data_IF_615811587191
#
_entry.id   IF_615811587191
#
_cell.length_a   1.000
_cell.length_b   1.000
_cell.length_c   1.000
_cell.angle_alpha   90.00
_cell.angle_beta   90.00
_cell.angle_gamma   90.00
#
_symmetry.space_group_name_H-M   'P 1'
#
loop_
_entity.id
_entity.type
_entity.pdbx_description
1 polymer ?
#
# COMPACT_ATOMS: atom_id res chain seq x y z
N UNK A 1 -7.45 -12.93 6.21
CA UNK A 1 -6.28 -13.38 6.92
C UNK A 1 -6.34 -12.84 8.61
N UNK A 2 -5.99 -12.94 9.61
CA UNK A 2 -6.08 -12.02 10.48
C UNK A 2 -4.27 -11.75 11.08
N UNK A 3 -3.91 -10.50 11.01
CA UNK A 3 -2.65 -10.14 10.97
C UNK A 3 -2.21 -10.93 12.49
N UNK A 4 -0.68 -11.71 12.18
CA UNK A 4 -0.29 -12.04 13.27
C UNK A 4 0.13 -11.19 14.29
N UNK A 5 -0.20 -11.65 15.59
CA UNK A 5 0.46 -11.41 16.89
C UNK A 5 1.60 -10.95 17.50
N UNK A 6 2.24 -11.51 17.28
CA UNK A 6 3.55 -11.85 17.65
C UNK A 6 4.43 -11.57 16.23
N UNK A 7 6.04 -11.28 16.52
CA UNK A 7 6.82 -11.39 15.70
C UNK A 7 7.01 -12.09 14.64
N UNK A 8 7.16 -13.67 15.37
CA UNK A 8 6.99 -14.73 15.21
C UNK A 8 6.30 -15.26 13.80
N UNK A 9 5.52 -14.57 14.21
CA UNK A 9 3.91 -14.94 12.94
C UNK A 9 4.11 -14.27 11.69
N UNK A 10 4.90 -13.22 11.67
CA UNK A 10 5.73 -12.82 10.28
C UNK A 10 6.71 -13.71 9.56
N UNK A 11 6.68 -13.96 8.62
CA UNK A 11 7.74 -14.71 7.88
C UNK A 11 8.76 -13.64 6.53
N UNK A 12 9.87 -13.75 6.38
CA UNK A 12 10.52 -12.81 5.30
C UNK A 12 9.95 -12.99 4.29
N UNK A 13 9.20 -14.27 3.85
CA UNK A 13 8.96 -14.79 2.59
C UNK A 13 7.49 -13.97 2.39
N UNK A 14 6.61 -13.88 3.33
CA UNK A 14 5.66 -12.84 2.72
C UNK A 14 5.76 -11.20 2.95
N UNK A 15 7.06 -11.00 3.36
CA UNK A 15 7.88 -9.40 2.68
C UNK A 15 7.90 -9.60 1.53
N UNK A 16 8.88 -10.55 1.33
CA UNK A 16 9.26 -10.42 -0.44
C UNK A 16 7.92 -10.83 -1.07
N UNK A 17 7.11 -11.76 -1.13
CA UNK A 17 5.99 -11.24 -1.15
C UNK A 17 5.48 -10.12 -1.79
N UNK A 18 5.46 -9.20 -0.63
CA UNK A 18 4.88 -7.72 -0.80
C UNK A 18 5.63 -6.95 -1.57
N UNK A 19 7.05 -7.13 -1.24
CA UNK A 19 7.89 -7.06 -2.67
C UNK A 19 7.22 -7.21 -4.13
N UNK A 20 7.63 -8.45 -4.45
CA UNK A 20 7.16 -8.96 -5.73
C UNK A 20 5.47 -8.37 -6.20
N UNK A 21 4.44 -7.66 -5.22
CA UNK A 21 2.98 -6.99 -5.85
C UNK A 21 3.46 -5.61 -5.65
N UNK A 22 4.60 -5.31 -5.32
CA UNK A 22 4.70 -4.05 -5.13
C UNK A 22 5.74 -3.56 -6.11
N UNK A 23 6.46 -4.12 -7.07
CA UNK A 23 7.02 -4.07 -8.02
C UNK A 23 6.49 -4.31 -9.32
N UNK A 24 5.47 -5.66 -9.26
CA UNK A 24 4.51 -5.53 -10.11
C UNK A 24 3.70 -4.48 -10.94
N UNK A 25 2.78 -3.68 -9.47
CA UNK A 25 2.43 -2.95 -9.49
C UNK A 25 2.62 -1.36 -10.01
N UNK A 26 3.99 -1.09 -9.73
CA UNK A 26 4.35 -0.35 -10.34
C UNK A 26 5.37 -0.55 -11.97
N UNK A 27 5.49 -1.59 -12.19
CA UNK A 27 5.71 -2.32 -13.63
C UNK A 27 4.67 -2.08 -14.56
N UNK A 28 3.12 -2.56 -13.57
CA UNK A 28 2.11 -2.51 -14.64
C UNK A 28 1.53 -1.30 -14.58
N UNK A 29 1.49 -0.34 -14.03
CA UNK A 29 0.91 1.01 -13.89
C UNK A 29 1.46 2.13 -15.11
N UNK A 30 2.90 1.63 -15.51
CA UNK A 30 3.48 2.47 -16.30
C UNK A 30 3.89 3.98 -15.89
N UNK A 31 3.26 5.48 -16.16
CA UNK A 31 3.49 6.47 -15.96
C UNK A 31 2.73 6.81 -14.89
N UNK A 32 2.18 6.19 -14.35
CA UNK A 32 1.06 6.29 -12.95
C UNK A 32 1.98 5.93 -11.48
N UNK A 33 2.92 5.14 -11.95
CA UNK A 33 3.93 5.13 -11.04
C UNK A 33 4.51 6.31 -10.01
N UNK A 34 4.36 7.48 -10.97
CA UNK A 34 5.18 8.70 -10.27
C UNK A 34 4.09 9.22 -9.47
N UNK A 35 2.84 8.85 -9.78
CA UNK A 35 1.68 9.10 -8.14
C UNK A 35 1.46 8.50 -7.35
N UNK A 36 2.05 7.38 -6.92
CA UNK A 36 2.28 6.46 -5.75
C UNK A 36 3.43 6.31 -4.51
N UNK A 37 3.07 6.20 -3.96
CA UNK A 37 4.44 6.52 -2.87
C UNK A 37 3.77 5.02 -1.75
N UNK A 38 4.66 4.50 -1.38
CA UNK A 38 4.53 3.36 -0.29
C UNK A 38 4.40 3.51 1.21
N UNK A 39 3.77 3.63 1.63
CA UNK A 39 3.48 3.70 2.95
C UNK A 39 3.43 2.52 3.70
N UNK A 40 2.89 2.63 5.43
CA UNK A 40 2.88 1.03 5.73
C UNK A 40 3.77 0.63 6.83
N UNK A 41 3.49 -0.74 6.47
CA UNK A 41 3.99 -1.77 7.14
C UNK A 41 5.35 -2.34 6.30
N UNK A 42 5.00 -1.88 4.83
CA UNK A 42 6.65 -2.91 4.48
C UNK A 42 7.63 -1.19 4.12
N UNK A 43 7.23 -0.32 4.74
CA UNK A 43 8.32 0.85 4.82
C UNK A 43 9.73 0.72 5.50
N UNK A 44 9.29 0.42 6.93
CA UNK A 44 10.93 0.59 7.54
C UNK A 44 11.52 -0.55 7.16
N UNK A 45 11.68 -1.74 6.00
CA UNK A 45 12.49 -2.42 5.25
C UNK A 45 13.61 -1.63 4.99
N UNK A 46 12.71 -0.18 4.44
CA UNK A 46 13.97 0.66 3.33
C UNK A 46 14.18 1.89 4.26
N UNK A 47 13.80 1.90 5.39
CA UNK A 47 14.17 3.15 6.35
C UNK A 47 15.26 2.40 7.28
N UNK A 48 15.29 1.28 7.87
CA UNK A 48 16.35 0.94 8.90
C UNK A 48 16.91 -0.06 8.63
N UNK A 49 18.20 -0.03 8.09
CA UNK A 49 19.28 -1.21 7.88
C UNK A 49 19.16 -1.95 9.38
N UNK A 50 19.03 -3.72 9.02
CA UNK A 50 19.28 -4.36 10.22
C UNK A 50 20.45 -4.48 10.80
N UNK A 51 21.06 -4.58 12.19
CA UNK A 51 22.53 -4.64 12.61
C UNK A 51 21.59 -5.29 13.96
N UNK A 52 22.02 -6.51 13.71
CA UNK A 52 21.68 -7.59 15.21
C UNK A 52 22.71 -7.56 15.82
N UNK A 53 22.83 -7.90 16.98
CA UNK A 53 21.58 -7.76 18.08
C UNK A 53 20.79 -6.34 18.32
N UNK A 54 21.59 -5.15 17.94
CA UNK A 54 21.23 -4.08 18.37
C UNK A 54 19.71 -3.43 17.50
N UNK A 55 19.73 -3.63 16.16
CA UNK A 55 19.01 -3.43 15.18
C UNK A 55 17.92 -4.58 14.76
N UNK A 56 17.24 -4.76 15.20
CA UNK A 56 16.61 -6.39 14.38
C UNK A 56 16.12 -6.06 13.36
N UNK A 57 16.01 -7.35 12.27
CA UNK A 57 15.19 -7.27 10.57
C UNK A 57 14.17 -6.76 10.65
N UNK A 58 13.66 -6.68 9.84
CA UNK A 58 12.82 -5.66 9.41
C UNK A 58 11.31 -6.91 10.03
N UNK A 59 10.30 -6.98 10.85
CA UNK A 59 9.36 -7.81 11.28
C UNK A 59 8.65 -8.63 10.49
N UNK A 60 8.27 -7.65 9.59
CA UNK A 60 7.35 -8.16 7.88
C UNK A 60 6.07 -7.42 8.07
N UNK A 61 5.46 -7.60 7.24
CA UNK A 61 4.11 -7.18 6.58
C UNK A 61 3.43 -8.44 5.82
N UNK A 62 1.87 -8.12 5.89
CA UNK A 62 1.59 -9.25 4.63
C UNK A 62 0.61 -8.49 3.80
N UNK A 63 0.59 -7.13 3.40
CA UNK A 63 0.25 -5.85 3.05
C UNK A 63 0.80 -5.10 2.63
N UNK A 64 0.79 -4.08 1.25
CA UNK A 64 1.19 -3.02 0.47
C UNK A 64 0.30 -2.14 0.86
N UNK A 65 0.76 -1.03 1.39
CA UNK A 65 -0.05 0.40 1.38
C UNK A 65 0.75 1.21 0.90
N UNK A 66 -0.13 1.60 -0.60
CA UNK A 66 -0.09 3.00 -1.01
C UNK A 66 -1.02 4.26 -0.99
N UNK A 67 -0.53 5.36 -1.06
CA UNK A 67 -0.84 6.79 -0.91
C UNK A 67 -0.47 7.38 -2.62
N UNK A 68 -1.94 7.61 -2.98
CA UNK A 68 -2.23 8.05 -4.44
C UNK A 68 -1.80 9.89 -4.48
N UNK A 69 -0.88 9.98 -4.87
CA UNK A 69 -1.33 11.55 -5.35
C UNK A 69 -2.23 11.80 -6.52
N UNK A 70 -3.15 12.25 -6.07
CA UNK A 70 -4.63 13.03 -6.70
C UNK A 70 -4.50 13.71 -7.65
N UNK A 71 -3.67 14.86 -7.18
CA UNK A 71 -3.50 16.12 -8.40
C UNK A 71 -2.48 15.55 -9.77
N UNK A 72 -1.91 14.77 -9.49
CA UNK A 72 -0.99 14.49 -10.29
C UNK A 72 -2.13 13.47 -11.29
N UNK A 73 -2.98 12.38 -10.95
CA UNK A 73 -4.09 11.93 -11.61
C UNK A 73 -4.96 12.49 -12.89
N UNK A 74 -5.25 14.07 -11.94
CA UNK A 74 -6.24 14.59 -12.98
C UNK A 74 -5.26 14.95 -14.05
N UNK A 75 -4.23 15.15 -14.32
CA UNK A 75 -3.73 16.21 -15.32
C UNK A 75 -3.18 15.09 -16.50
N UNK A 76 -3.59 13.44 -16.76
CA UNK A 76 -3.24 13.03 -17.73
C UNK A 76 -4.41 12.00 -17.87
N UNK A 77 -4.25 11.76 -19.50
CA UNK A 77 -5.59 10.63 -20.33
C UNK A 77 -4.81 9.07 -19.62
N UNK A 78 -3.99 8.72 -19.36
CA UNK A 78 -3.79 7.91 -18.89
C UNK A 78 -4.32 6.91 -17.72
N UNK A 79 -5.52 7.67 -17.18
CA UNK A 79 -6.14 7.12 -16.15
C UNK A 79 -7.74 6.23 -16.38
N UNK A 80 -8.01 6.30 -17.49
CA UNK A 80 -9.20 5.36 -18.29
C UNK A 80 -8.92 3.93 -17.71
N UNK A 81 -7.91 3.31 -17.87
CA UNK A 81 -7.10 2.03 -17.61
C UNK A 81 -6.75 1.43 -16.05
N UNK A 82 -6.76 2.31 -14.87
CA UNK A 82 -6.22 1.77 -13.89
C UNK A 82 -6.84 0.47 -13.63
N UNK A 83 -7.90 0.50 -13.05
CA UNK A 83 -8.90 -0.49 -12.94
C UNK A 83 -8.96 -2.08 -13.86
N UNK A 84 -8.68 -1.61 -15.24
CA UNK A 84 -8.08 -2.97 -15.90
C UNK A 84 -6.64 -2.87 -15.77
N UNK A 85 -6.12 -2.10 -15.63
CA UNK A 85 -4.57 -2.73 -15.24
C UNK A 85 -4.15 -3.38 -14.23
N UNK A 86 -4.88 -2.81 -13.30
CA UNK A 86 -4.91 -3.72 -12.11
C UNK A 86 -5.53 -5.29 -12.21
N UNK A 87 -6.48 -5.49 -12.75
CA UNK A 87 -6.61 -6.57 -13.76
C UNK A 87 -5.73 -7.41 -14.43
N UNK A 88 -5.42 -6.83 -15.16
CA UNK A 88 -4.59 -7.18 -15.76
C UNK A 88 -3.38 -8.25 -15.43
N UNK A 89 -3.03 -7.25 -14.16
CA UNK A 89 -1.65 -8.06 -13.38
C UNK A 89 -2.21 -8.72 -12.76
N UNK A 90 -3.21 -9.47 -12.34
CA UNK A 90 -3.76 -10.56 -11.55
C UNK A 90 -4.63 -9.66 -10.53
N UNK A 91 -4.60 -8.68 -10.64
CA UNK A 91 -5.58 -8.08 -9.10
C UNK A 91 -7.47 -8.32 -8.93
N UNK A 92 -7.63 -9.18 -8.18
CA UNK A 92 -9.33 -8.46 -8.02
C UNK A 92 -9.31 -7.86 -6.59
N UNK A 93 -10.72 -7.24 -6.41
CA UNK A 93 -11.04 -6.87 -5.36
C UNK A 93 -11.58 -7.62 -4.40
N UNK A 94 -10.75 -7.07 -2.90
CA UNK A 94 -11.17 -8.11 -1.65
C UNK A 94 -12.29 -8.01 -1.79
N UNK A 95 -12.75 -8.39 -0.57
CA UNK A 95 -14.48 -8.70 0.15
C UNK A 95 -13.71 -8.39 1.53
N UNK A 96 -14.73 -7.28 1.93
CA UNK A 96 -15.56 -7.43 3.55
C UNK A 96 -15.90 -8.97 4.61
N UNK A 97 -16.21 -8.68 5.39
CA UNK A 97 -16.71 -9.58 6.44
C UNK A 97 -18.34 -10.30 5.85
N UNK A 98 -18.98 -9.05 4.92
CA UNK A 98 -20.20 -9.39 4.26
C UNK A 98 -20.29 -9.77 3.21
N UNK A 99 -18.99 -10.08 2.37
CA UNK A 99 -18.80 -10.71 1.24
C UNK A 99 -19.20 -9.50 0.16
N UNK A 100 -19.10 -8.11 0.25
CA UNK A 100 -19.02 -7.01 -0.71
C UNK A 100 -17.70 -6.45 -0.97
N UNK A 101 -17.43 -6.35 -2.27
CA UNK A 101 -16.38 -6.01 -2.96
C UNK A 101 -15.88 -4.58 -2.13
N UNK A 102 -14.99 -4.20 -1.98
CA UNK A 102 -14.11 -3.22 -1.41
C UNK A 102 -13.32 -2.57 -3.19
N UNK A 103 -13.93 -1.33 -3.22
CA UNK A 103 -13.07 -0.45 -4.32
C UNK A 103 -12.23 0.06 -4.45
N UNK A 104 -11.50 0.11 -3.35
CA UNK A 104 -9.93 0.50 -2.38
C UNK A 104 -9.30 -0.44 -1.87
N UNK A 105 -9.82 -1.25 -2.18
CA UNK A 105 -8.94 -2.73 -1.61
C UNK A 105 -8.81 -3.73 -2.45
N UNK A 106 -7.60 -4.18 -3.30
CA UNK A 106 -7.24 -4.96 -3.72
C UNK A 106 -6.59 -6.42 -3.20
N UNK A 107 -6.67 -7.77 -4.15
CA UNK A 107 -6.15 -8.92 -3.42
C UNK A 107 -5.87 -9.62 -4.89
N UNK A 108 -4.24 -10.10 -4.61
CA UNK A 108 -3.72 -12.03 -5.39
C UNK A 108 -3.47 -12.60 -4.83
N UNK A 109 -3.03 -13.39 -5.46
CA UNK A 109 -2.42 -14.99 -4.83
C UNK A 109 -1.20 -14.76 -5.67
N UNK A 110 -0.43 -15.41 -5.02
CA UNK A 110 1.07 -15.79 -5.24
C UNK A 110 1.09 -17.08 -5.65
N UNK A 111 1.85 -17.60 -6.59
CA UNK A 111 1.93 -18.79 -7.02
C UNK A 111 2.03 -20.32 -6.03
N UNK A 112 3.12 -19.70 -4.70
CA UNK A 112 2.66 -20.55 -4.09
C UNK A 112 1.26 -20.62 -2.92
N UNK A 113 0.30 -19.44 -2.82
CA UNK A 113 -0.97 -19.47 -2.43
C UNK A 113 -1.09 -18.43 -1.61
N UNK A 114 -0.14 -17.76 -1.54
CA UNK A 114 -0.01 -16.75 -0.77
C UNK A 114 -1.16 -15.72 -0.75
N UNK A 115 -2.20 -14.93 0.15
CA UNK A 115 -3.25 -14.01 0.07
C UNK A 115 -2.28 -12.29 0.15
N UNK A 116 -1.65 -11.43 -0.78
CA UNK A 116 -1.96 -10.49 -0.99
C UNK A 116 -2.23 -9.32 -1.19
N UNK A 117 -2.25 -8.37 -0.59
CA UNK A 117 -3.57 -7.07 -0.31
C UNK A 117 -2.69 -6.05 -0.81
N UNK A 118 -3.20 -5.21 -1.41
CA UNK A 118 -3.16 -4.06 -1.67
C UNK A 118 -4.15 -3.02 -1.61
N UNK A 119 -3.66 -1.48 -0.48
CA UNK A 119 -4.82 -0.92 -0.23
C UNK A 119 -4.68 0.76 -0.96
N UNK A 120 -5.36 0.89 -1.75
CA UNK A 120 -5.14 2.18 -2.06
C UNK A 120 -6.11 3.11 -1.26
N UNK A 121 -4.67 4.52 -0.63
CA UNK A 121 -4.99 5.28 -0.29
C UNK A 121 -4.81 6.60 -0.64
N UNK A 122 -5.78 7.56 -0.32
CA UNK A 122 -5.46 8.98 -0.55
C UNK A 122 -5.47 10.11 0.81
N UNK A 123 -5.09 11.33 0.54
CA UNK A 123 -5.34 12.28 0.94
C UNK A 123 -6.79 13.33 0.73
N UNK A 124 -7.77 13.23 0.84
CA UNK A 124 -8.78 14.24 0.39
C UNK A 124 -9.48 14.98 1.76
N UNK A 125 -9.11 16.18 1.96
CA UNK A 125 -9.75 17.14 2.80
C UNK A 125 -11.36 17.27 3.00
N UNK A 126 -11.62 17.47 1.82
CA UNK A 126 -13.07 17.45 1.54
C UNK A 126 -13.76 16.43 2.47
N UNK A 127 -13.20 15.20 2.94
CA UNK A 127 -13.92 13.41 3.20
C UNK A 127 -13.64 13.22 4.44
N UNK A 128 -14.39 13.19 5.01
CA UNK A 128 -13.74 12.33 6.21
C UNK A 128 -13.17 11.31 6.21
N UNK A 129 -11.89 11.41 7.64
CA UNK A 129 -10.93 10.27 7.46
C UNK A 129 -11.51 8.87 7.81
N UNK A 130 -11.46 7.99 7.32
CA UNK A 130 -11.88 6.36 7.23
C UNK A 130 -12.97 6.50 5.67
N UNK A 131 -13.05 7.21 4.62
CA UNK A 131 -14.17 7.08 4.08
C UNK A 131 -13.64 7.33 2.62
N UNK A 132 -14.29 6.54 1.58
CA UNK A 132 -13.87 6.41 0.16
C UNK A 132 -14.32 7.36 -0.81
N UNK A 133 -12.58 7.83 -1.25
CA UNK A 133 -12.43 8.29 -2.25
C UNK A 133 -12.91 8.00 -3.89
N UNK A 134 -13.64 7.60 -4.44
CA UNK A 134 -13.62 7.89 -5.76
C UNK A 134 -12.25 8.68 -6.50
N UNK A 135 -11.73 7.64 -7.18
CA UNK A 135 -10.72 8.22 -8.31
C UNK A 135 -11.25 8.38 -9.52
N UNK A 136 -10.66 9.87 -9.96
CA UNK A 136 -10.98 10.23 -11.33
C UNK A 136 -10.32 9.28 -12.28
N UNK A 137 -10.94 8.56 -12.27
CA UNK A 137 -10.78 7.30 -13.40
C UNK A 137 -11.98 6.76 -13.92
N UNK A 138 -11.88 6.10 -14.98
CA UNK A 138 -12.98 5.13 -15.57
C UNK A 138 -13.11 3.88 -14.37
N UNK A 139 -14.59 3.74 -14.13
CA UNK A 139 -14.85 2.47 -13.65
C UNK A 139 -15.03 3.22 -12.09
N UNK A 140 -15.14 1.84 -11.13
CA UNK A 140 -15.54 2.25 -10.06
C UNK A 140 -14.34 2.24 -8.80
N UNK A 141 -13.28 2.07 -9.16
CA UNK A 141 -12.02 1.89 -8.34
C UNK A 141 -11.91 3.68 -7.36
N UNK A 142 -11.32 3.41 -6.34
CA UNK A 142 -11.23 4.33 -5.52
C UNK A 142 -10.50 3.99 -4.55
N UNK A 143 -9.83 5.12 -3.89
CA UNK A 143 -8.89 4.82 -2.70
C UNK A 143 -9.58 5.06 -1.10
N UNK A 144 -8.94 4.93 -0.34
CA UNK A 144 -9.50 5.04 1.16
C UNK A 144 -9.04 6.39 2.13
N UNK A 145 -10.02 7.19 2.34
CA UNK A 145 -9.30 8.67 2.70
C UNK A 145 -8.49 8.44 3.98
N UNK A 146 -7.02 9.02 4.22
CA UNK A 146 -6.34 8.90 5.33
C UNK A 146 -5.54 10.33 5.43
N UNK A 147 -6.34 10.93 6.15
CA UNK A 147 -5.93 12.34 6.42
C UNK A 147 -4.69 12.45 6.61
N UNK A 148 -4.01 14.12 6.09
CA UNK A 148 -2.71 14.05 5.92
C UNK A 148 -1.59 12.98 5.28
N UNK A 149 -2.11 11.95 4.86
CA UNK A 149 -1.46 11.11 3.93
C UNK A 149 -0.61 12.06 3.27
N UNK A 150 -1.22 12.97 2.24
CA UNK A 150 -0.34 13.91 1.73
C UNK A 150 0.98 14.49 1.54
N UNK A 151 1.26 13.84 3.26
CA UNK A 151 2.89 14.81 4.04
C UNK A 151 4.17 13.52 3.27
N UNK A 152 3.56 11.83 2.67
CA UNK A 152 4.56 11.39 1.66
C UNK A 152 4.59 12.22 0.33
N UNK A 153 4.16 13.42 0.05
CA UNK A 153 4.50 13.56 -1.49
C UNK A 153 5.89 14.84 -1.41
N UNK A 154 5.40 15.73 0.00
CA UNK A 154 6.91 16.13 0.11
C UNK A 154 7.93 16.06 0.97
N UNK A 155 7.70 14.24 1.83
CA UNK A 155 8.64 13.92 2.94
C UNK A 155 9.25 12.31 2.28
N UNK A 156 9.78 12.18 0.73
CA UNK A 156 9.91 10.87 0.58
C UNK A 156 11.11 10.43 0.55
N UNK A 157 11.75 9.11 0.25
CA UNK A 157 13.19 8.40 -0.38
C UNK A 157 11.95 7.64 -1.34
N UNK A 158 13.30 7.47 -2.44
CA UNK A 158 13.27 6.79 -3.66
C UNK A 158 14.70 5.33 -3.30
N UNK A 159 14.21 4.65 -3.41
CA UNK A 159 14.43 3.04 -3.08
C UNK A 159 14.47 2.72 -4.81
N UNK A 160 15.83 1.84 -5.07
CA UNK A 160 15.43 0.56 -6.10
C UNK A 160 15.43 -0.71 -5.68
N UNK A 161 14.16 -0.90 -6.41
CA UNK A 161 13.61 -2.54 -5.10
C UNK A 161 13.70 -3.38 -6.64
N UNK A 162 14.30 -4.67 -6.85
CA UNK A 162 14.30 -5.67 -7.49
C UNK A 162 13.45 -7.00 -6.68
N UNK A 163 12.62 -7.36 -7.67
CA UNK A 163 11.86 -8.60 -7.28
C UNK A 163 11.23 -8.92 -8.56
N UNK A 164 10.88 -10.50 -8.52
CA UNK A 164 10.27 -11.25 -9.10
C UNK A 164 8.83 -10.65 -9.14
N UNK A 165 8.25 -10.51 -10.60
CA UNK A 165 7.24 -10.22 -10.66
C UNK A 165 6.13 -11.59 -10.78
N UNK A 166 5.00 -10.85 -10.34
CA UNK A 166 3.58 -12.22 -10.06
C UNK A 166 3.72 -13.15 -11.28
N UNK A 167 3.30 -14.04 -11.31
CA UNK A 167 2.78 -15.03 -12.71
C UNK A 167 4.09 -15.27 -13.48
N UNK A 168 5.15 -15.26 -12.83
CA UNK A 168 6.20 -15.63 -13.12
C UNK A 168 6.89 -15.20 -14.47
N UNK A 169 6.77 -13.85 -14.55
CA UNK A 169 7.28 -13.00 -15.20
C UNK A 169 8.48 -12.25 -15.32
N UNK A 170 9.33 -13.01 -14.65
CA UNK A 170 10.80 -12.27 -14.86
C UNK A 170 11.00 -11.85 -13.82
N UNK A 171 11.94 -10.96 -13.51
CA UNK A 171 12.67 -10.19 -12.36
C UNK A 171 12.71 -8.83 -13.13
N UNK A 172 12.00 -7.99 -12.30
CA UNK A 172 12.36 -6.31 -12.65
C UNK A 172 12.80 -5.80 -11.53
N UNK A 173 13.37 -4.20 -11.68
CA UNK A 173 13.95 -3.18 -11.04
C UNK A 173 13.03 -1.98 -10.98
N UNK A 174 12.44 -1.42 -10.40
CA UNK A 174 11.25 -0.41 -10.30
C UNK A 174 12.15 0.58 -8.83
N UNK A 175 11.80 1.80 -9.49
CA UNK A 175 11.97 3.07 -8.17
C UNK A 175 11.12 3.22 -7.60
N UNK A 176 10.89 3.34 -6.19
CA UNK A 176 9.90 3.32 -5.43
C UNK A 176 10.23 4.64 -4.59
N UNK A 177 8.94 5.38 -4.52
CA UNK A 177 8.94 6.35 -4.12
C UNK A 177 8.26 6.12 -2.47
N UNK A 178 8.88 6.33 -1.85
CA UNK A 178 8.37 5.46 -0.14
C UNK A 178 8.64 6.65 1.01
N UNK A 179 7.54 6.79 1.77
CA UNK A 179 8.06 7.74 3.39
C UNK A 179 8.91 7.62 3.51
N UNK A 180 9.50 8.92 4.32
CA UNK A 180 10.71 9.26 4.74
C UNK A 180 10.46 8.82 6.50
N UNK A 181 11.57 8.77 6.79
CA UNK A 181 11.44 8.66 8.09
C UNK A 181 10.59 9.72 9.36
N UNK A 182 10.77 10.65 8.71
CA UNK A 182 9.67 11.64 9.00
C UNK A 182 7.94 11.30 9.03
N UNK A 183 7.95 11.54 8.03
CA UNK A 183 6.77 11.25 7.49
C UNK A 183 5.79 9.58 7.51
N UNK A 184 6.97 8.86 7.78
CA UNK A 184 6.70 7.67 8.27
C UNK A 184 6.30 7.85 9.58
N UNK A 185 6.91 8.48 10.37
CA UNK A 185 6.33 8.29 12.27
C UNK A 185 5.46 9.43 11.87
N UNK A 186 5.18 10.29 11.49
CA UNK A 186 3.84 11.25 11.42
C UNK A 186 2.12 10.29 10.72
N UNK A 187 2.39 9.62 9.77
CA UNK A 187 1.77 8.40 9.39
C UNK A 187 0.85 7.83 10.48
N UNK A 188 1.88 6.79 11.24
CA UNK A 188 2.26 6.24 12.30
C UNK A 188 1.41 6.65 13.44
N UNK A 189 2.02 7.82 14.07
CA UNK A 189 1.17 8.72 14.91
C UNK A 189 -0.21 8.92 14.95
N UNK A 190 -0.58 9.17 13.80
CA UNK A 190 -2.34 9.77 13.06
C UNK A 190 -2.60 8.29 13.15
N UNK A 191 -2.21 7.23 12.39
CA UNK A 191 -2.79 5.97 12.91
C UNK A 191 -3.32 5.17 14.07
N UNK A 192 -1.91 5.55 14.99
CA UNK A 192 -2.56 5.63 16.24
C UNK A 192 -3.69 6.39 17.10
N UNK A 193 -3.52 7.60 16.88
CA UNK A 193 -4.18 8.40 17.88
C UNK A 193 -5.71 8.08 17.18
N UNK A 194 -6.09 8.29 15.79
CA UNK A 194 -7.49 7.49 15.88
C UNK A 194 -7.62 6.27 16.14
N UNK A 195 -7.00 5.18 16.56
CA UNK A 195 -7.49 3.53 16.51
C UNK A 195 -7.73 3.79 18.10
N UNK A 196 -7.01 4.81 19.20
CA UNK A 196 -7.25 5.25 20.42
C UNK A 196 -8.85 6.04 20.67
N UNK A 197 -8.98 6.79 19.36
CA UNK A 197 -10.34 7.41 19.87
C UNK A 197 -11.55 6.41 19.58
N UNK A 198 -11.43 5.49 18.46
CA UNK A 198 -12.36 4.13 18.16
C UNK A 198 -12.35 3.10 19.55
N UNK A 199 -11.22 2.87 20.18
CA UNK A 199 -11.60 2.15 21.39
C UNK A 199 -12.31 2.82 22.91
N UNK A 200 -11.56 4.02 22.39
CA UNK A 200 -12.56 5.04 23.56
C UNK A 200 -14.29 5.30 23.38
N UNK A 201 -14.66 5.22 22.30
CA UNK A 201 -15.51 5.15 21.58
C UNK A 201 -16.54 3.78 21.96
N UNK A 202 -15.80 2.42 22.32
CA UNK A 202 -16.45 1.51 22.62
C UNK A 202 -16.65 1.28 23.73
N UNK A 203 -16.12 2.08 24.77
CA UNK A 203 -16.27 2.60 25.94
C UNK A 203 -17.32 3.39 26.58
N UNK A 204 -17.57 3.58 25.99
CA UNK A 204 -18.97 4.77 26.47
C UNK A 204 -20.47 4.39 25.54
#
# INVERSE_FOLDING_TARGET
MAKPATFDGYSDEYTKDCERVLVTLLRGLGPWKESVYLVGGLTPRYLVAARPPVVPAHAGTLDVDIVIDLQILTDTDAYHTLEENLKKMGFERAENDQKQKLSWRWQTRTEHGALMILELLADAPEIAGGKVQPLPTEGTISALNIPHSSIVFDLYQVTEIQAELLGENGVATEKVRHANLVSFTCLKSFAFDQRNERLNAFET
#
